data_IF_112070700345
#
_entry.id   IF_112070700345
#
_cell.length_a   1.000
_cell.length_b   1.000
_cell.length_c   1.000
_cell.angle_alpha   90.00
_cell.angle_beta   90.00
_cell.angle_gamma   90.00
#
_symmetry.space_group_name_H-M   'P 1'
#
loop_
_entity.id
_entity.type
_entity.pdbx_description
1 polymer ?
#
# COMPACT_ATOMS: atom_id res chain seq x y z
N UNK A 1 -24.32 -2.37 -9.37
CA UNK A 1 -23.28 -3.46 -9.88
C UNK A 1 -22.17 -3.70 -8.97
N UNK A 2 -21.83 -4.67 -9.04
CA UNK A 2 -20.49 -5.41 -8.34
C UNK A 2 -19.46 -5.49 -10.08
N UNK A 3 -18.96 -4.34 -10.54
CA UNK A 3 -17.93 -4.84 -11.48
C UNK A 3 -16.96 -5.75 -11.70
N UNK A 4 -17.05 -6.95 -11.61
CA UNK A 4 -15.85 -7.93 -11.47
C UNK A 4 -15.36 -7.70 -12.68
N UNK A 5 -13.73 -7.15 -12.07
CA UNK A 5 -12.83 -6.92 -13.24
C UNK A 5 -12.56 -8.28 -13.95
N UNK A 6 -12.52 -8.53 -15.36
CA UNK A 6 -12.11 -9.83 -15.90
C UNK A 6 -10.61 -10.06 -15.41
N UNK A 7 -10.33 -11.20 -15.08
CA UNK A 7 -8.64 -11.13 -14.29
C UNK A 7 -7.66 -11.35 -15.55
N UNK A 8 -8.22 -11.90 -16.86
CA UNK A 8 -7.19 -12.28 -18.12
C UNK A 8 -6.67 -10.59 -18.53
N UNK A 9 -7.61 -9.71 -18.67
CA UNK A 9 -7.44 -8.11 -18.90
C UNK A 9 -6.63 -7.98 -18.02
N UNK A 10 -6.92 -7.73 -16.83
CA UNK A 10 -6.32 -7.24 -15.53
C UNK A 10 -4.84 -7.74 -15.38
N UNK A 11 -4.46 -8.36 -15.84
CA UNK A 11 -3.53 -9.86 -15.60
C UNK A 11 -2.35 -9.40 -17.00
N UNK A 12 -3.22 -9.18 -18.11
CA UNK A 12 -2.16 -8.51 -19.33
C UNK A 12 -1.48 -7.21 -19.27
N UNK A 13 -2.40 -6.36 -18.66
CA UNK A 13 -2.35 -4.83 -18.36
C UNK A 13 -0.98 -4.94 -17.34
N UNK A 14 -1.03 -5.48 -16.63
CA UNK A 14 -0.22 -5.90 -14.94
C UNK A 14 1.38 -6.05 -16.11
N UNK A 15 1.25 -6.99 -16.89
CA UNK A 15 2.58 -7.55 -17.65
C UNK A 15 3.38 -6.48 -18.20
N UNK A 16 1.91 -6.01 -18.82
CA UNK A 16 2.65 -4.78 -20.09
C UNK A 16 2.95 -3.43 -19.47
N UNK A 17 2.55 -3.51 -17.75
CA UNK A 17 3.00 -2.08 -17.31
C UNK A 17 4.25 -2.53 -16.48
N UNK A 18 4.47 -3.44 -16.14
CA UNK A 18 5.71 -4.10 -15.49
C UNK A 18 6.90 -3.91 -16.46
N UNK A 19 6.68 -4.30 -17.77
CA UNK A 19 7.73 -4.29 -19.33
C UNK A 19 7.95 -2.73 -19.40
N UNK A 20 6.86 -2.22 -19.85
CA UNK A 20 7.09 -0.60 -20.02
C UNK A 20 7.98 0.40 -18.73
N UNK A 21 8.11 -0.51 -17.26
CA UNK A 21 8.40 0.55 -15.97
C UNK A 21 10.18 -0.12 -15.90
N UNK A 22 10.20 -1.53 -16.56
CA UNK A 22 11.16 -2.32 -16.27
C UNK A 22 12.27 -1.38 -17.70
N UNK A 23 11.66 -1.14 -19.35
CA UNK A 23 12.20 -0.67 -20.21
C UNK A 23 12.52 0.78 -19.96
N UNK A 24 11.61 1.73 -19.49
CA UNK A 24 11.68 2.76 -19.30
C UNK A 24 12.13 3.48 -17.95
N UNK A 25 13.05 2.42 -17.60
CA UNK A 25 13.30 2.43 -15.79
C UNK A 25 12.87 3.93 -14.99
N UNK A 26 10.90 3.85 -14.95
CA UNK A 26 10.78 4.60 -14.08
C UNK A 26 11.03 4.83 -12.83
N UNK A 27 11.72 6.03 -12.52
CA UNK A 27 11.95 6.59 -11.15
C UNK A 27 10.75 6.09 -9.97
N UNK A 28 9.83 6.14 -10.47
CA UNK A 28 8.41 6.26 -9.20
C UNK A 28 7.88 4.96 -9.01
N UNK A 29 7.86 3.73 -9.82
CA UNK A 29 7.17 3.01 -10.17
C UNK A 29 7.54 1.79 -8.86
N UNK A 30 6.17 0.94 -8.68
CA UNK A 30 6.84 0.01 -7.50
C UNK A 30 7.52 -0.96 -7.91
N UNK A 31 7.65 -0.98 -9.54
CA UNK A 31 8.25 -2.08 -10.14
C UNK A 31 9.25 -1.20 -10.46
N UNK A 32 10.61 -1.70 -10.26
CA UNK A 32 12.09 -1.04 -11.16
C UNK A 32 12.38 0.29 -10.79
N UNK A 33 11.77 0.87 -9.96
CA UNK A 33 11.79 2.46 -9.58
C UNK A 33 12.97 2.26 -8.40
N UNK A 34 13.75 2.99 -8.54
CA UNK A 34 15.00 3.33 -7.60
C UNK A 34 14.83 3.95 -6.30
N UNK A 35 13.37 4.93 -6.77
CA UNK A 35 13.39 5.58 -5.76
C UNK A 35 12.15 4.55 -4.85
N UNK A 36 11.79 3.83 -5.03
CA UNK A 36 10.74 2.66 -4.12
C UNK A 36 11.34 1.70 -3.48
N UNK A 37 12.65 1.63 -4.60
CA UNK A 37 13.77 0.22 -3.75
C UNK A 37 14.72 1.17 -2.52
N UNK A 38 14.62 2.59 -2.38
CA UNK A 38 15.53 3.14 -1.70
C UNK A 38 14.85 3.30 -0.77
N UNK A 39 13.26 3.82 -0.82
CA UNK A 39 12.40 3.58 0.50
C UNK A 39 12.63 2.69 1.30
N UNK A 40 12.67 1.63 0.48
CA UNK A 40 12.52 0.18 1.21
C UNK A 40 13.89 0.13 1.74
N UNK A 41 14.80 0.02 1.18
CA UNK A 41 16.46 0.21 2.29
C UNK A 41 16.28 0.91 3.55
N UNK A 42 15.52 2.49 3.02
CA UNK A 42 15.79 3.15 4.30
C UNK A 42 14.73 3.01 5.47
N UNK A 43 13.55 2.19 5.09
CA UNK A 43 12.35 1.68 5.84
C UNK A 43 12.88 0.40 6.80
N UNK A 44 13.65 -0.51 6.13
CA UNK A 44 14.45 -1.58 6.94
C UNK A 44 15.67 -1.18 8.23
N UNK A 45 16.46 0.01 7.29
CA UNK A 45 16.92 0.55 8.24
C UNK A 45 16.73 1.43 9.39
N UNK A 46 15.96 1.78 9.35
CA UNK A 46 15.07 2.36 10.23
C UNK A 46 14.10 1.89 11.26
N UNK A 47 13.17 0.80 10.80
CA UNK A 47 13.06 -0.26 11.24
C UNK A 47 13.97 -1.55 12.25
N UNK A 48 14.59 -1.33 11.20
CA UNK A 48 16.22 -2.52 12.32
C UNK A 48 16.52 -1.67 13.59
N UNK A 49 16.97 -0.14 13.79
CA UNK A 49 17.23 1.05 14.45
C UNK A 49 15.90 0.71 15.70
N UNK A 50 14.87 1.49 15.12
CA UNK A 50 13.68 1.32 16.77
C UNK A 50 13.56 -0.57 17.14
N UNK A 51 13.74 -1.64 16.14
CA UNK A 51 13.88 -2.38 17.47
C UNK A 51 14.93 -2.67 17.97
N UNK A 52 15.94 -2.62 17.68
CA UNK A 52 17.17 -2.74 18.14
C UNK A 52 17.36 -1.78 19.53
N UNK A 53 16.28 -0.02 19.52
CA UNK A 53 16.69 0.28 21.03
C UNK A 53 15.57 -0.14 21.42
N UNK A 54 14.30 -0.87 20.85
CA UNK A 54 13.09 -1.44 21.70
C UNK A 54 13.91 -2.32 22.69
N UNK A 55 14.44 -3.24 22.41
CA UNK A 55 15.23 -4.54 22.64
C UNK A 55 15.72 -4.11 23.80
N UNK A 56 16.64 -2.92 23.42
CA UNK A 56 17.61 -2.49 24.73
C UNK A 56 16.96 -2.20 25.74
N UNK A 57 15.99 -1.60 25.71
CA UNK A 57 14.85 -0.79 26.54
C UNK A 57 14.39 -1.61 27.28
N UNK A 58 14.16 -2.66 26.81
CA UNK A 58 13.21 -3.96 27.47
C UNK A 58 14.46 -4.67 27.82
N UNK A 59 15.25 -4.79 28.11
CA UNK A 59 16.51 -5.74 28.68
C UNK A 59 16.99 -4.28 30.11
N UNK A 60 17.29 -3.15 29.22
CA UNK A 60 17.58 -2.81 30.55
C UNK A 60 16.28 -2.40 31.77
N UNK A 61 15.20 -2.04 31.24
CA UNK A 61 14.27 -1.97 31.88
C UNK A 61 13.81 -3.49 32.75
N UNK A 62 14.77 -4.49 32.42
CA UNK A 62 14.29 -6.14 32.97
C UNK A 62 15.56 -6.04 34.34
N UNK A 63 16.71 -5.49 33.63
CA UNK A 63 18.24 -5.17 34.90
C UNK A 63 17.26 -4.67 35.90
N UNK A 64 17.02 -3.41 35.57
CA UNK A 64 16.06 -2.19 36.53
C UNK A 64 15.41 -2.76 37.35
N UNK A 65 14.56 -3.83 37.33
CA UNK A 65 13.24 -4.53 37.98
C UNK A 65 14.27 -5.84 38.82
N UNK A 66 14.98 -6.53 38.28
CA UNK A 66 16.06 -7.50 38.85
C UNK A 66 16.96 -7.18 40.48
N UNK A 67 17.24 -5.42 39.87
CA UNK A 67 17.91 -4.65 40.98
C UNK A 67 16.96 -4.46 42.18
N UNK A 68 15.45 -3.87 41.87
CA UNK A 68 14.45 -3.64 42.74
C UNK A 68 14.27 -4.70 43.67
N UNK A 69 14.23 -5.73 42.71
CA UNK A 69 13.72 -6.93 43.54
C UNK A 69 14.92 -6.80 44.62
N UNK A 70 16.70 -7.76 44.55
CA UNK A 70 17.41 -7.58 45.06
C UNK A 70 17.78 -6.66 46.46
N UNK A 71 17.49 -5.37 45.49
CA UNK A 71 18.07 -4.59 46.78
C UNK A 71 16.72 -4.92 47.85
N UNK A 72 15.68 -5.21 48.30
CA UNK A 72 14.47 -4.52 48.73
C UNK A 72 13.67 -4.38 48.56
N UNK A 73 12.09 -4.49 48.08
CA UNK A 73 10.68 -3.85 47.96
C UNK A 73 10.91 -2.55 48.99
N UNK A 74 11.58 -2.06 49.71
CA UNK A 74 11.03 -1.04 50.48
C UNK A 74 11.22 0.50 49.78
N UNK A 75 12.04 0.46 48.40
CA UNK A 75 12.47 1.42 47.93
C UNK A 75 11.38 2.41 46.99
N UNK A 76 10.87 1.72 46.11
CA UNK A 76 9.92 1.97 45.40
C UNK A 76 9.07 1.75 44.37
N UNK A 77 7.95 1.18 45.31
CA UNK A 77 7.15 0.43 44.46
C UNK A 77 6.39 0.69 43.15
N UNK A 78 6.64 2.42 43.34
CA UNK A 78 5.78 3.06 42.08
C UNK A 78 6.91 2.72 40.64
N UNK A 79 8.31 2.95 40.87
CA UNK A 79 9.26 2.91 39.78
C UNK A 79 9.00 1.49 39.83
N UNK A 80 8.76 0.19 40.11
CA UNK A 80 8.75 -1.10 39.76
C UNK A 80 7.28 -1.28 38.78
N UNK A 81 6.58 -0.72 39.62
CA UNK A 81 5.04 -0.88 38.45
C UNK A 81 5.32 -0.13 37.14
N UNK A 82 6.19 0.78 36.94
CA UNK A 82 6.30 1.96 36.24
C UNK A 82 7.48 1.07 35.04
N UNK A 83 8.37 0.43 35.56
CA UNK A 83 9.05 -0.50 34.59
C UNK A 83 8.49 -1.88 34.12
N UNK A 84 8.48 -2.37 34.83
CA UNK A 84 7.04 -3.23 34.74
C UNK A 84 6.41 -3.11 33.54
N UNK A 85 5.03 -2.01 33.89
CA UNK A 85 4.35 -1.63 32.87
C UNK A 85 4.65 -1.40 31.32
N UNK A 86 6.00 -0.43 31.67
CA UNK A 86 6.67 0.50 30.28
C UNK A 86 7.42 -0.89 29.43
N UNK A 87 7.88 -1.87 30.29
CA UNK A 87 7.99 -3.23 29.08
C UNK A 87 7.06 -3.86 28.31
N UNK A 88 6.49 -4.02 29.36
CA UNK A 88 5.20 -5.08 28.60
C UNK A 88 4.42 -4.39 27.78
N UNK A 89 4.22 -3.06 27.94
CA UNK A 89 3.69 -1.67 26.82
C UNK A 89 5.15 -2.06 25.41
N UNK A 90 5.97 -1.66 25.59
CA UNK A 90 6.94 -1.73 24.51
C UNK A 90 7.55 -3.31 23.81
N UNK A 91 7.03 -4.03 24.83
CA UNK A 91 6.66 -5.57 24.00
C UNK A 91 5.85 -6.02 23.28
N UNK A 92 4.67 -5.20 23.34
CA UNK A 92 3.60 -5.00 22.51
C UNK A 92 3.66 -4.24 21.56
N UNK A 93 4.14 -3.37 21.43
CA UNK A 93 4.78 -2.40 20.22
C UNK A 93 5.86 -2.72 19.26
N UNK A 94 7.03 -3.85 20.19
CA UNK A 94 7.70 -4.27 18.93
C UNK A 94 6.94 -5.82 18.24
N UNK A 95 5.96 -6.34 18.78
CA UNK A 95 4.98 -7.07 17.94
C UNK A 95 4.58 -6.38 17.03
N UNK A 96 3.66 -5.41 17.24
CA UNK A 96 3.28 -4.68 15.86
C UNK A 96 4.28 -4.14 15.09
N UNK A 97 4.94 -3.91 15.23
CA UNK A 97 6.49 -3.66 14.55
C UNK A 97 6.95 -4.49 13.75
N UNK A 98 6.98 -5.32 13.94
CA UNK A 98 6.96 -6.86 13.40
C UNK A 98 5.81 -7.04 12.88
N UNK A 99 4.52 -7.07 12.71
CA UNK A 99 3.55 -7.02 12.19
C UNK A 99 3.01 -6.12 10.74
N UNK A 100 3.65 -4.88 11.54
CA UNK A 100 3.82 -3.94 10.40
C UNK A 100 4.86 -4.04 9.40
N UNK A 101 5.72 -4.67 9.16
CA UNK A 101 7.02 -5.18 8.71
C UNK A 101 6.77 -6.47 7.35
N UNK A 102 6.04 -7.55 8.26
CA UNK A 102 4.94 -8.70 7.54
C UNK A 102 4.04 -8.11 6.55
N UNK A 103 3.38 -7.12 7.07
CA UNK A 103 2.50 -6.40 6.19
C UNK A 103 2.86 -5.22 4.90
N UNK A 104 4.40 -4.76 5.10
CA UNK A 104 4.59 -4.38 4.01
C UNK A 104 5.64 -5.30 2.88
N UNK A 105 6.17 -6.37 3.41
CA UNK A 105 6.41 -7.62 2.55
C UNK A 105 5.73 -7.98 1.83
N UNK A 106 4.46 -8.11 2.32
CA UNK A 106 3.37 -8.87 1.65
C UNK A 106 2.35 -7.68 0.90
N UNK A 107 3.01 -6.56 0.53
CA UNK A 107 2.65 -5.73 -0.35
C UNK A 107 0.95 -5.11 0.13
N UNK A 108 0.64 -5.04 1.58
CA UNK A 108 -0.70 -4.61 1.93
C UNK A 108 -0.79 -3.39 2.46
N UNK A 109 0.04 -2.18 1.77
CA UNK A 109 0.65 -1.13 1.96
C UNK A 109 0.06 -0.07 2.76
N UNK A 110 -2.09 -0.23 2.68
CA UNK A 110 -2.77 0.72 3.33
C UNK A 110 -2.74 -0.60 5.17
N UNK A 111 -2.83 -1.15 5.08
CA UNK A 111 -2.68 -1.81 6.35
C UNK A 111 -1.38 -1.98 6.92
N UNK A 112 -0.34 -1.78 6.56
CA UNK A 112 1.15 -1.43 6.73
C UNK A 112 1.31 -0.05 6.97
N UNK A 113 0.98 1.00 6.14
CA UNK A 113 0.36 2.59 6.88
C UNK A 113 -0.52 2.43 7.92
N UNK A 114 -1.20 2.02 8.32
CA UNK A 114 -2.58 2.42 9.33
C UNK A 114 -1.21 1.17 10.52
N UNK A 115 -0.61 0.49 10.35
CA UNK A 115 -0.26 -0.21 11.93
C UNK A 115 1.51 0.25 12.05
N UNK A 116 2.07 1.00 11.29
CA UNK A 116 3.04 1.86 11.16
C UNK A 116 3.05 3.24 11.61
N UNK A 117 1.95 3.97 11.42
CA UNK A 117 1.22 5.14 12.34
C UNK A 117 1.14 5.04 13.71
N UNK A 118 0.19 3.65 14.10
CA UNK A 118 0.00 3.65 15.10
C UNK A 118 1.26 2.85 16.52
N UNK A 119 2.16 2.32 15.89
CA UNK A 119 3.36 2.04 16.11
C UNK A 119 4.36 3.25 16.71
N UNK A 120 3.99 4.00 16.07
CA UNK A 120 5.12 5.57 15.66
C UNK A 120 4.80 6.12 17.05
N UNK A 121 3.27 6.54 17.05
CA UNK A 121 1.92 7.24 17.96
C UNK A 121 2.79 6.58 19.57
N UNK A 122 2.53 5.42 19.87
CA UNK A 122 2.82 4.49 20.75
C UNK A 122 4.36 4.67 21.47
N UNK A 123 4.72 4.55 20.71
CA UNK A 123 6.42 4.55 20.67
C UNK A 123 6.55 5.82 21.19
N UNK A 124 6.26 6.74 20.77
CA UNK A 124 6.54 7.90 21.27
C UNK A 124 6.05 7.99 22.42
N UNK A 125 4.67 8.19 22.93
CA UNK A 125 3.84 8.10 24.32
C UNK A 125 5.15 7.39 25.01
N UNK A 126 5.46 6.21 24.59
CA UNK A 126 6.69 5.06 25.38
C UNK A 126 7.51 5.66 26.00
N UNK A 127 8.27 6.69 25.33
CA UNK A 127 9.41 7.27 25.42
C UNK A 127 9.75 8.83 25.85
N UNK A 128 8.33 9.20 25.75
CA UNK A 128 8.64 10.58 26.44
C UNK A 128 8.86 10.61 28.13
N UNK A 129 9.58 11.33 28.55
CA UNK A 129 10.31 12.28 29.48
C UNK A 129 10.47 13.14 29.34
N UNK A 130 10.48 13.94 30.15
CA UNK A 130 10.28 15.51 30.22
C UNK A 130 11.82 15.98 30.70
N UNK A 131 12.75 15.45 30.95
CA UNK A 131 13.77 15.66 31.12
C UNK A 131 15.01 16.05 30.50
N UNK A 132 14.32 15.60 29.46
CA UNK A 132 15.86 16.13 27.86
C UNK A 132 14.91 16.28 26.62
N UNK A 133 14.23 17.23 26.12
CA UNK A 133 13.26 16.93 25.23
C UNK A 133 14.32 17.03 23.89
N UNK A 134 14.86 17.41 23.86
CA UNK A 134 16.17 17.63 22.69
C UNK A 134 16.93 16.44 22.59
N UNK A 135 17.23 15.24 23.23
CA UNK A 135 17.52 14.29 22.96
C UNK A 135 16.21 13.18 22.72
N UNK A 136 15.14 13.41 23.16
CA UNK A 136 13.97 12.91 22.77
C UNK A 136 13.75 12.97 21.38
N UNK A 137 13.94 13.60 21.22
CA UNK A 137 13.30 14.64 19.87
C UNK A 137 14.44 13.87 18.63
N UNK A 138 15.80 14.04 18.45
CA UNK A 138 16.55 13.63 18.06
C UNK A 138 16.57 11.96 17.66
N UNK A 139 16.54 11.12 18.95
CA UNK A 139 17.06 9.83 19.08
C UNK A 139 15.68 9.02 18.92
N UNK A 140 14.42 10.01 19.75
CA UNK A 140 13.40 8.54 19.25
C UNK A 140 11.95 8.95 18.31
N UNK A 141 12.08 10.68 18.17
CA UNK A 141 10.94 11.24 17.45
C UNK A 141 11.41 11.10 15.44
N UNK A 142 12.09 11.80 15.28
CA UNK A 142 13.06 11.60 13.87
C UNK A 142 12.88 10.72 13.30
N UNK A 143 13.31 9.57 13.87
CA UNK A 143 13.12 7.99 13.17
C UNK A 143 12.10 7.47 13.09
N UNK A 144 10.68 7.59 13.94
CA UNK A 144 9.34 7.23 14.08
C UNK A 144 8.74 8.65 12.91
N UNK A 145 8.99 9.68 13.04
CA UNK A 145 8.67 10.39 11.73
C UNK A 145 9.35 10.62 10.58
N UNK A 146 10.34 10.07 10.08
CA UNK A 146 11.23 9.27 9.13
C UNK A 146 10.36 7.76 8.37
N UNK A 147 9.63 7.00 9.42
CA UNK A 147 9.05 5.78 8.95
C UNK A 147 7.30 5.98 8.73
N UNK A 148 7.25 6.80 9.35
CA UNK A 148 5.89 7.20 9.44
C UNK A 148 5.84 7.91 7.38
N UNK A 149 6.88 9.23 7.23
CA UNK A 149 6.75 9.46 5.91
C UNK A 149 7.16 8.89 4.72
N UNK A 150 7.66 7.80 4.94
CA UNK A 150 8.61 6.55 4.16
C UNK A 150 7.20 5.58 3.61
N UNK A 151 5.71 5.67 5.02
CA UNK A 151 4.98 4.22 4.66
C UNK A 151 3.96 5.70 4.24
N UNK A 152 3.93 6.66 4.10
CA UNK A 152 3.02 7.86 3.10
C UNK A 152 3.83 7.48 1.58
N UNK A 153 4.89 8.30 1.69
CA UNK A 153 4.94 7.72 -0.18
C UNK A 153 5.10 6.37 -0.80
N UNK A 154 5.43 5.41 0.16
CA UNK A 154 5.35 4.08 -0.73
C UNK A 154 3.85 3.67 -0.86
N UNK A 155 2.84 4.38 0.34
CA UNK A 155 1.75 4.40 0.11
C UNK A 155 1.45 5.24 -1.77
N UNK A 156 1.65 6.54 -1.51
CA UNK A 156 1.70 7.22 -2.38
C UNK A 156 1.58 6.33 -3.79
N UNK A 157 2.81 5.75 -3.98
CA UNK A 157 3.77 5.44 -5.11
C UNK A 157 2.41 3.74 -5.60
N UNK A 158 2.03 3.04 -4.46
CA UNK A 158 0.59 2.25 -4.70
C UNK A 158 -0.12 2.52 -5.00
N UNK A 159 -0.52 3.71 -5.04
CA UNK A 159 -1.64 4.16 -5.29
C UNK A 159 -1.88 5.04 -6.59
N UNK A 160 -0.97 5.81 -6.94
CA UNK A 160 -0.43 6.04 -8.26
C UNK A 160 -0.77 5.04 -9.25
N UNK A 161 0.04 3.99 -9.20
CA UNK A 161 0.26 2.88 -9.59
C UNK A 161 -1.06 1.69 -9.93
N UNK A 162 -2.05 2.38 -8.88
CA UNK A 162 -3.48 1.47 -8.59
C UNK A 162 -4.07 2.38 -9.55
N UNK A 163 -4.08 3.78 -9.84
CA UNK A 163 -5.05 4.22 -11.02
C UNK A 163 -4.42 3.99 -12.14
N UNK A 164 -3.07 4.02 -12.25
CA UNK A 164 -2.48 3.83 -13.72
C UNK A 164 -3.13 2.37 -14.19
N UNK A 165 -2.72 1.53 -13.41
CA UNK A 165 -3.44 -0.04 -13.71
C UNK A 165 -5.18 -0.02 -14.09
N UNK A 166 -5.55 0.76 -13.23
CA UNK A 166 -6.80 1.00 -13.80
C UNK A 166 -7.31 2.04 -14.64
N UNK A 167 -6.99 2.54 -15.49
CA UNK A 167 -6.89 3.41 -16.25
C UNK A 167 -6.40 3.17 -17.43
N UNK A 168 -5.38 2.08 -17.73
CA UNK A 168 -5.16 1.55 -18.73
C UNK A 168 -6.21 0.44 -18.90
N UNK A 169 -7.12 -0.50 -17.77
CA UNK A 169 -8.02 -1.36 -17.70
C UNK A 169 -8.83 -0.54 -18.60
N UNK A 170 -9.49 0.47 -18.15
CA UNK A 170 -10.28 1.08 -18.51
C UNK A 170 -10.74 1.51 -20.57
N UNK A 171 -8.88 2.00 -20.77
CA UNK A 171 -8.72 2.38 -22.15
C UNK A 171 -9.04 0.98 -22.71
N UNK A 172 -7.97 -0.35 -22.46
CA UNK A 172 -7.96 -1.08 -22.88
C UNK A 172 -9.89 -1.74 -23.06
N UNK A 173 -10.38 -1.88 -22.41
CA UNK A 173 -11.93 -1.91 -22.69
C UNK A 173 -12.64 -1.33 -23.79
N UNK A 174 -12.39 0.07 -23.45
CA UNK A 174 -13.28 0.61 -24.33
C UNK A 174 -12.90 0.52 -25.46
N UNK A 175 -11.56 -0.08 -26.00
CA UNK A 175 -11.12 -0.15 -27.31
C UNK A 175 -11.30 -1.50 -28.04
N UNK A 176 -11.60 -2.43 -26.98
CA UNK A 176 -12.09 -4.14 -27.50
C UNK A 176 -13.64 -3.47 -27.99
N UNK A 177 -14.54 -2.97 -26.56
CA UNK A 177 -15.76 -2.49 -26.70
C UNK A 177 -16.38 -1.72 -28.20
N UNK A 178 -15.24 -0.93 -28.72
CA UNK A 178 -15.61 0.15 -30.28
C UNK A 178 -15.22 -0.85 -31.19
N UNK A 179 -14.20 -1.81 -30.98
CA UNK A 179 -14.02 -3.14 -32.31
C UNK A 179 -15.19 -3.48 -32.63
N UNK A 180 -15.42 -3.91 -31.33
CA UNK A 180 -16.65 -5.09 -31.49
C UNK A 180 -17.61 -4.49 -31.54
N UNK A 181 -18.37 -3.49 -31.07
CA UNK A 181 -19.24 -2.60 -31.47
C UNK A 181 -19.14 -2.34 -33.41
N UNK A 182 -17.86 -2.09 -33.54
CA UNK A 182 -17.89 -1.94 -35.40
C UNK A 182 -17.95 -2.85 -35.46
N UNK A 183 -18.23 -4.05 -35.53
CA UNK A 183 -18.65 -4.86 -36.29
C UNK A 183 -20.29 -5.60 -36.13
N UNK A 184 -20.42 -4.95 -35.86
CA UNK A 184 -22.45 -4.85 -35.77
C UNK A 184 -23.01 -5.71 -34.12
N UNK A 185 -21.95 -6.46 -33.38
CA UNK A 185 -22.55 -7.36 -32.26
C UNK A 185 -22.80 -6.48 -31.04
N UNK A 186 -24.27 -6.91 -30.88
CA UNK A 186 -24.69 -6.27 -29.19
C UNK A 186 -24.61 -6.80 -28.31
N UNK A 187 -23.64 -7.09 -27.54
CA UNK A 187 -23.12 -7.86 -26.55
C UNK A 187 -24.19 -7.71 -25.41
N UNK A 188 -24.76 -8.90 -24.78
CA UNK A 188 -25.02 -8.57 -23.22
C UNK A 188 -24.17 -8.99 -22.28
N UNK A 189 -24.23 -8.74 -20.91
CA UNK A 189 -23.11 -8.30 -19.93
C UNK A 189 -22.40 -10.08 -19.94
N UNK A 190 -22.72 -10.91 -20.15
CA UNK A 190 -22.19 -12.39 -19.99
C UNK A 190 -21.80 -12.96 -21.43
N UNK A 191 -22.18 -12.50 -22.51
CA UNK A 191 -21.38 -12.43 -23.88
C UNK A 191 -19.99 -11.63 -23.87
N UNK A 192 -20.19 -10.50 -23.04
CA UNK A 192 -19.00 -9.72 -23.05
C UNK A 192 -18.37 -10.04 -22.23
N UNK A 193 -18.00 -11.20 -21.13
CA UNK A 193 -17.39 -11.55 -20.52
C UNK A 193 -16.52 -12.92 -20.99
N UNK A 194 -17.65 -13.37 -21.59
CA UNK A 194 -17.25 -14.63 -22.58
C UNK A 194 -16.13 -14.17 -23.82
N UNK A 195 -16.36 -12.88 -24.51
CA UNK A 195 -16.03 -12.95 -25.60
C UNK A 195 -14.34 -12.22 -25.01
N UNK A 196 -14.45 -11.46 -23.45
CA UNK A 196 -13.10 -11.24 -23.18
C UNK A 196 -12.67 -12.25 -22.89
N UNK A 197 -12.55 -13.20 -22.30
CA UNK A 197 -12.01 -14.69 -22.13
C UNK A 197 -11.43 -15.28 -23.03
N UNK A 198 -12.68 -15.25 -24.58
CA UNK A 198 -12.06 -15.69 -25.64
C UNK A 198 -10.87 -15.07 -26.31
N UNK A 199 -10.92 -14.06 -25.57
CA UNK A 199 -9.17 -13.28 -26.50
C UNK A 199 -8.15 -13.36 -25.92
N UNK A 200 -6.99 -14.45 -26.59
CA UNK A 200 -5.79 -15.02 -26.59
C UNK A 200 -4.80 -13.36 -26.39
N UNK A 201 -4.70 -13.09 -25.08
CA UNK A 201 -3.61 -11.83 -24.93
C UNK A 201 -2.50 -12.48 -24.89
N UNK A 202 -1.78 -12.76 -26.34
CA UNK A 202 -0.37 -12.97 -26.92
C UNK A 202 0.73 -12.13 -26.41
N UNK A 203 1.53 -12.36 -25.94
CA UNK A 203 2.87 -11.21 -25.29
C UNK A 203 3.27 -10.86 -26.43
N UNK A 204 3.39 -10.76 -27.52
CA UNK A 204 3.77 -10.39 -28.64
C UNK A 204 2.66 -9.56 -29.68
N UNK A 205 1.72 -9.40 -29.24
CA UNK A 205 0.96 -8.55 -30.15
C UNK A 205 -0.11 -7.15 -29.29
N UNK A 206 0.97 -6.33 -29.33
CA UNK A 206 0.72 -4.45 -28.75
C UNK A 206 -1.27 -4.08 -29.28
N UNK A 207 -1.92 -4.84 -28.70
CA UNK A 207 -3.38 -4.65 -28.83
C UNK A 207 -3.48 -2.98 -27.96
N UNK A 208 -2.72 -2.51 -27.58
CA UNK A 208 -3.23 -0.97 -26.57
C UNK A 208 -2.87 -0.12 -28.07
N UNK A 209 -3.75 0.49 -28.47
CA UNK A 209 -3.30 1.53 -28.98
C UNK A 209 -2.29 2.64 -28.56
N UNK A 210 -1.20 3.52 -29.39
CA UNK A 210 -0.08 4.41 -29.22
C UNK A 210 -0.65 5.32 -29.03
N UNK A 211 -1.93 5.85 -28.89
CA UNK A 211 -2.71 7.44 -28.74
C UNK A 211 -3.70 7.27 -28.10
N UNK A 212 -4.10 8.18 -27.35
CA UNK A 212 -5.09 8.24 -26.24
C UNK A 212 -6.28 8.42 -27.02
N UNK A 213 -7.16 8.19 -26.88
CA UNK A 213 -8.50 7.98 -27.46
C UNK A 213 -9.02 9.66 -27.76
N UNK A 214 -9.25 9.93 -28.87
CA UNK A 214 -9.80 11.58 -28.91
C UNK A 214 -10.93 11.66 -27.76
N UNK A 215 -11.22 13.03 -27.98
CA UNK A 215 -12.24 13.89 -26.95
C UNK A 215 -13.31 13.68 -26.99
N UNK A 216 -13.45 13.63 -28.41
CA UNK A 216 -14.89 13.14 -29.33
C UNK A 216 -15.13 11.35 -29.43
N UNK A 217 -14.34 10.52 -28.99
CA UNK A 217 -14.51 9.05 -29.39
C UNK A 217 -14.46 9.06 -27.68
N UNK A 218 -14.29 9.61 -26.46
CA UNK A 218 -13.97 9.46 -25.15
C UNK A 218 -15.99 10.42 -25.20
N UNK A 219 -16.30 11.25 -25.77
CA UNK A 219 -17.53 11.77 -25.62
C UNK A 219 -18.72 10.55 -26.29
N UNK A 220 -18.25 9.67 -27.29
CA UNK A 220 -19.19 9.41 -27.81
C UNK A 220 -19.29 7.79 -27.33
N UNK A 221 -18.61 7.32 -26.58
CA UNK A 221 -18.09 6.05 -25.46
C UNK A 221 -19.19 6.61 -24.18
N UNK A 222 -19.39 7.74 -23.75
CA UNK A 222 -19.82 8.29 -22.75
C UNK A 222 -21.26 8.09 -22.58
N UNK A 223 -21.87 9.10 -24.06
CA UNK A 223 -23.28 8.60 -24.86
C UNK A 223 -23.75 7.29 -25.11
N UNK A 224 -22.86 6.51 -25.47
CA UNK A 224 -23.45 5.20 -25.83
C UNK A 224 -23.36 4.04 -24.32
N UNK A 225 -22.71 4.35 -23.59
CA UNK A 225 -22.97 4.12 -21.85
C UNK A 225 -24.16 3.97 -21.51
N UNK A 226 -24.30 5.48 -22.02
CA UNK A 226 -25.68 6.65 -21.22
C UNK A 226 -26.54 6.11 -21.59
N UNK A 227 -27.04 5.32 -22.87
CA UNK A 227 -28.13 5.25 -24.14
C UNK A 227 -28.27 3.44 -23.54
N UNK A 228 -27.26 3.21 -23.17
CA UNK A 228 -27.73 1.15 -22.91
C UNK A 228 -28.62 1.35 -21.47
N UNK A 229 -28.02 2.28 -20.63
CA UNK A 229 -28.62 2.73 -19.41
C UNK A 229 -30.45 3.19 -19.66
N UNK A 230 -30.40 3.49 -20.19
CA UNK A 230 -31.84 4.49 -20.83
C UNK A 230 -32.94 3.51 -21.82
N UNK A 231 -32.16 2.62 -22.19
CA UNK A 231 -33.04 1.40 -23.04
C UNK A 231 -33.59 0.31 -21.92
N UNK A 232 -32.82 -0.24 -20.90
CA UNK A 232 -33.22 -0.85 -20.04
C UNK A 232 -34.52 -0.38 -19.45
N UNK A 233 -34.15 0.83 -18.94
CA UNK A 233 -36.20 1.54 -18.36
C UNK A 233 -36.79 1.33 -19.22
N UNK A 234 -37.02 0.76 -20.15
CA UNK A 234 -37.92 1.70 -21.56
C UNK A 234 -38.42 0.02 -21.46
N UNK A 235 -37.87 -1.09 -21.49
CA UNK A 235 -38.45 -2.52 -21.77
C UNK A 235 -39.18 -3.19 -20.73
N UNK A 236 -39.16 -2.57 -19.77
CA UNK A 236 -39.78 -2.82 -18.27
C UNK A 236 -41.39 -2.37 -17.99
N UNK A 237 -41.89 -1.79 -18.88
CA UNK A 237 -43.43 -1.00 -19.19
C UNK A 237 -44.02 -1.71 -19.78
#
# INVERSE_FOLDING_TARGET
MSNKKNANVLQYIRRQEYRRRLEEHEVWGHVGGRLYTLLKWLYFIDWAYIITFALGFIMWSYLRIDDILSFGFQYDAEEFIWHKNRMYFIAILVVAAVAALVLFLIRKHLAFLITNSIVSVFFSVAFQSQDNVGKYVLFNLIPLLLLCAIGVCVYVIYFRDMKRENFEYNKLISYLYAQATKNNENYTEDQWQEYLDSIEFDYKTDILPDKPLKRSEKSRLKKAAAKSDFEEEADDE
#
